data_IF_660517517159
#
_entry.id   IF_660517517159
#
_cell.length_a   1.000
_cell.length_b   1.000
_cell.length_c   1.000
_cell.angle_alpha   90.00
_cell.angle_beta   90.00
_cell.angle_gamma   90.00
#
_symmetry.space_group_name_H-M   'P 1'
#
loop_
_entity.id
_entity.type
_entity.pdbx_description
1 polymer ?
#
# COMPACT_ATOMS: atom_id res chain seq x y z
N UNK A 1 13.10 2.29 22.11
CA UNK A 1 13.33 1.36 21.25
C UNK A 1 13.49 2.05 19.55
N UNK A 2 14.22 1.54 19.33
CA UNK A 2 14.62 2.08 17.66
C UNK A 2 13.79 1.54 16.78
N UNK A 3 13.30 0.69 16.97
CA UNK A 3 11.99 -0.39 16.28
C UNK A 3 10.53 0.65 16.46
N UNK A 4 9.96 1.30 17.80
CA UNK A 4 9.31 1.83 17.72
C UNK A 4 9.43 3.44 17.09
N UNK A 5 10.33 4.14 17.23
CA UNK A 5 10.69 5.02 16.17
C UNK A 5 10.48 5.22 14.68
N UNK A 6 11.42 4.07 14.39
CA UNK A 6 10.80 3.62 12.71
C UNK A 6 9.24 3.37 12.69
N UNK A 7 8.58 2.39 13.23
CA UNK A 7 7.37 2.42 12.73
C UNK A 7 6.43 3.81 12.80
N UNK A 8 6.40 4.53 13.63
CA UNK A 8 5.47 6.04 13.52
C UNK A 8 6.32 6.82 12.73
N UNK A 9 7.50 6.64 12.67
CA UNK A 9 8.02 7.62 11.21
C UNK A 9 7.16 6.73 9.79
N UNK A 10 7.53 5.32 10.19
CA UNK A 10 6.46 4.98 8.67
C UNK A 10 5.06 5.20 8.64
N UNK A 11 4.29 5.32 9.56
CA UNK A 11 3.10 5.76 9.92
C UNK A 11 2.54 6.96 9.44
N UNK A 12 3.61 8.05 9.85
CA UNK A 12 3.88 9.88 9.46
C UNK A 12 3.79 9.82 8.29
N UNK A 13 5.41 9.10 7.30
CA UNK A 13 4.66 9.07 6.34
C UNK A 13 3.97 9.04 5.69
N UNK A 14 3.47 7.51 5.59
CA UNK A 14 1.75 7.27 5.31
C UNK A 14 0.63 7.92 5.43
N UNK A 15 0.57 8.75 6.37
CA UNK A 15 -0.43 9.97 6.05
C UNK A 15 0.07 10.84 5.72
N UNK A 16 1.09 11.30 5.39
CA UNK A 16 1.86 12.49 4.67
C UNK A 16 1.41 11.80 2.90
N UNK A 17 1.76 11.16 2.50
CA UNK A 17 1.31 10.41 1.14
C UNK A 17 -0.14 10.30 1.16
N UNK A 18 -0.60 9.70 1.93
CA UNK A 18 -2.05 9.60 1.77
C UNK A 18 -2.90 11.22 1.31
N UNK A 19 -2.69 12.02 2.58
CA UNK A 19 -2.97 13.48 1.79
C UNK A 19 -3.08 13.70 1.33
N UNK A 20 -1.28 13.73 0.50
CA UNK A 20 -0.66 14.22 -1.19
C UNK A 20 -1.62 13.42 -2.32
N UNK A 21 -1.29 12.25 -2.28
CA UNK A 21 -1.94 11.18 -3.09
C UNK A 21 -3.67 11.99 -3.34
N UNK A 22 -4.51 12.21 -2.52
CA UNK A 22 -5.83 13.06 -2.39
C UNK A 22 -5.99 14.11 -3.44
N UNK A 23 -4.87 15.05 -3.09
CA UNK A 23 -4.61 16.18 -3.43
C UNK A 23 -4.28 16.15 -5.59
N UNK A 24 -3.28 15.15 -5.69
CA UNK A 24 -2.63 15.18 -6.85
C UNK A 24 -3.38 14.32 -7.77
N UNK A 25 -3.50 13.04 -7.54
CA UNK A 25 -4.56 11.82 -7.96
C UNK A 25 -5.22 10.81 -7.12
N UNK A 26 -6.38 11.41 -7.33
CA UNK A 26 -7.30 10.22 -6.62
C UNK A 26 -7.31 8.97 -7.66
N UNK A 27 -6.87 7.75 -6.44
CA UNK A 27 -6.63 6.59 -6.80
C UNK A 27 -7.51 5.88 -5.83
N UNK A 28 -8.43 5.21 -6.40
CA UNK A 28 -8.87 4.23 -5.18
C UNK A 28 -8.28 3.08 -4.73
N UNK A 29 -7.88 2.28 -5.66
CA UNK A 29 -6.89 1.20 -5.39
C UNK A 29 -5.94 1.58 -4.15
N UNK A 30 -4.96 2.74 -4.42
CA UNK A 30 -3.86 3.06 -3.68
C UNK A 30 -4.08 3.69 -2.44
N UNK A 31 -5.69 4.83 -2.64
CA UNK A 31 -6.10 4.97 -1.01
C UNK A 31 -6.65 3.74 -0.25
N UNK A 32 -6.63 2.54 -0.83
CA UNK A 32 -7.09 1.21 -0.05
C UNK A 32 -5.89 0.70 0.48
N UNK A 33 -4.80 0.62 -0.90
CA UNK A 33 -3.80 0.02 -0.04
C UNK A 33 -3.10 0.85 1.20
N UNK A 34 -3.11 2.10 0.79
CA UNK A 34 -2.49 2.99 2.13
C UNK A 34 -3.21 2.81 3.46
N UNK A 35 -4.26 2.63 3.28
CA UNK A 35 -5.49 2.38 4.50
C UNK A 35 -4.87 1.03 5.07
N UNK A 36 -4.52 -0.06 4.49
CA UNK A 36 -4.32 -1.42 4.39
C UNK A 36 -2.97 -1.16 5.32
N UNK A 37 -2.19 -0.39 4.52
CA UNK A 37 -0.43 -0.21 5.07
C UNK A 37 -0.20 0.30 6.78
N UNK A 38 -1.34 1.11 6.87
CA UNK A 38 -1.70 2.49 8.03
C UNK A 38 -2.18 0.91 9.02
N UNK A 39 -2.84 0.41 8.41
CA UNK A 39 -4.20 -0.20 9.39
C UNK A 39 -2.91 -1.72 10.17
N UNK A 40 -2.04 -2.47 9.38
CA UNK A 40 -0.97 -3.45 9.77
C UNK A 40 0.11 -2.79 10.46
N UNK A 41 0.52 -1.44 9.87
CA UNK A 41 1.44 -0.31 11.09
C UNK A 41 1.03 -0.25 12.06
N UNK A 42 -0.39 0.13 12.22
CA UNK A 42 -0.74 0.34 13.60
C UNK A 42 -0.85 -0.53 14.50
N UNK A 43 -1.21 -1.74 14.24
CA UNK A 43 -1.69 -3.00 14.52
C UNK A 43 -0.23 -3.51 15.25
N UNK A 44 0.57 -3.79 14.40
CA UNK A 44 2.00 -3.90 14.75
C UNK A 44 2.74 -3.66 16.11
N UNK A 45 2.36 -1.97 15.63
CA UNK A 45 2.75 -1.33 17.24
C UNK A 45 1.82 -1.10 18.23
N UNK A 46 0.29 -1.64 18.21
CA UNK A 46 -0.60 -1.81 19.14
C UNK A 46 0.16 -3.49 19.74
N UNK A 47 0.36 -3.91 19.27
CA UNK A 47 0.56 -5.52 19.59
C UNK A 47 2.29 -5.48 20.29
N UNK A 48 3.06 -4.45 19.91
CA UNK A 48 4.16 -4.93 20.43
C UNK A 48 4.12 -4.21 22.13
N UNK A 49 3.06 -3.12 21.98
CA UNK A 49 3.23 -2.63 23.21
C UNK A 49 2.54 -2.92 24.04
N UNK A 50 1.66 -4.07 23.92
CA UNK A 50 1.27 -4.72 24.93
C UNK A 50 2.13 -6.37 25.03
N UNK A 51 3.30 -6.48 24.20
CA UNK A 51 4.35 -7.90 24.42
C UNK A 51 4.93 -7.29 25.35
N UNK A 52 5.58 -5.84 25.34
CA UNK A 52 6.37 -5.08 25.81
C UNK A 52 6.07 -4.96 27.74
N UNK A 53 4.57 -4.33 27.44
CA UNK A 53 4.10 -4.00 28.83
C UNK A 53 3.12 -4.66 29.96
N UNK A 54 2.79 -5.54 29.15
CA UNK A 54 1.61 -6.59 29.26
C UNK A 54 1.95 -7.88 29.40
N UNK A 55 3.17 -8.32 29.03
CA UNK A 55 2.96 -9.85 28.76
C UNK A 55 2.94 -10.57 30.01
N UNK A 56 2.99 -9.97 31.32
CA UNK A 56 2.66 -10.81 32.66
C UNK A 56 1.28 -10.83 32.70
N UNK A 57 0.55 -10.73 32.41
CA UNK A 57 -0.84 -10.45 31.80
C UNK A 57 -1.24 -11.64 30.64
N UNK A 58 -0.54 -11.29 29.69
CA UNK A 58 -1.03 -12.39 28.22
C UNK A 58 -0.14 -13.27 27.87
N UNK A 59 0.89 -13.46 28.51
CA UNK A 59 1.65 -14.74 28.50
C UNK A 59 1.20 -15.75 28.75
N UNK A 60 -0.34 -16.22 29.29
CA UNK A 60 -0.84 -18.09 29.51
C UNK A 60 0.27 -18.98 30.47
N UNK A 61 1.23 -18.40 30.97
CA UNK A 61 1.89 -19.06 31.77
C UNK A 61 2.03 -18.32 33.66
N UNK A 62 2.25 -16.65 33.77
CA UNK A 62 2.23 -16.48 34.75
C UNK A 62 1.25 -16.49 35.33
N UNK A 63 1.07 -16.27 37.06
CA UNK A 63 -0.44 -16.73 37.94
C UNK A 63 -0.90 -15.23 37.56
N UNK A 64 -0.54 -14.24 37.02
CA UNK A 64 -1.62 -12.96 37.24
C UNK A 64 -2.02 -12.91 35.04
N UNK A 65 -1.62 -14.26 34.68
CA UNK A 65 -2.11 -14.12 32.89
C UNK A 65 -3.80 -14.52 32.79
N UNK A 66 -4.42 -13.39 32.19
CA UNK A 66 -5.52 -13.39 32.13
C UNK A 66 -5.98 -15.01 31.03
N UNK A 67 -4.91 -14.77 30.21
CA UNK A 67 -5.19 -16.21 29.45
C UNK A 67 -4.62 -17.34 29.93
N UNK A 68 -5.18 -18.13 29.24
CA UNK A 68 -4.48 -19.91 29.42
C UNK A 68 -3.45 -20.00 28.35
N UNK A 69 -3.66 -19.81 27.65
CA UNK A 69 -2.43 -20.23 26.18
C UNK A 69 -1.79 -18.82 25.84
N UNK A 70 -0.74 -18.80 25.46
CA UNK A 70 0.41 -18.19 24.93
C UNK A 70 0.01 -17.52 23.94
N UNK A 71 -0.34 -16.38 23.18
CA UNK A 71 -0.63 -15.93 21.94
C UNK A 71 0.56 -15.46 21.58
N UNK A 72 1.88 -15.76 21.90
CA UNK A 72 3.16 -15.21 20.56
C UNK A 72 2.42 -13.29 20.25
N UNK A 73 2.80 -12.77 21.17
CA UNK A 73 2.29 -11.71 20.77
C UNK A 73 3.65 -11.06 19.81
N UNK A 74 4.90 -11.50 20.06
CA UNK A 74 5.61 -11.17 19.40
C UNK A 74 5.59 -11.87 18.24
N UNK A 75 5.30 -12.94 17.81
CA UNK A 75 5.03 -13.40 16.34
C UNK A 75 3.92 -12.49 15.45
N UNK A 76 2.83 -12.55 15.73
CA UNK A 76 2.14 -11.95 15.64
C UNK A 76 2.68 -10.15 15.50
N UNK A 77 3.36 -9.54 16.20
CA UNK A 77 4.28 -8.13 15.78
C UNK A 77 4.76 -8.82 14.06
N UNK A 78 5.78 -9.96 14.51
CA UNK A 78 6.40 -9.65 13.05
C UNK A 78 5.66 -9.72 12.11
N UNK A 79 4.31 -10.74 12.30
CA UNK A 79 3.56 -10.88 10.95
C UNK A 79 2.84 -9.34 10.16
N UNK A 80 2.64 -8.35 11.10
CA UNK A 80 1.94 -7.30 11.04
C UNK A 80 2.64 -6.48 10.32
N UNK A 81 4.30 -6.72 10.90
CA UNK A 81 4.93 -5.57 10.86
C UNK A 81 5.66 -6.07 9.15
N UNK A 82 5.90 -7.48 8.97
CA UNK A 82 6.00 -7.55 7.57
C UNK A 82 4.91 -7.47 6.94
N UNK A 83 4.06 -7.62 6.81
CA UNK A 83 2.49 -7.09 6.48
C UNK A 83 2.94 -5.31 5.60
N UNK A 84 2.88 -4.68 6.89
CA UNK A 84 3.51 -3.31 6.82
C UNK A 84 4.15 -2.89 5.60
N UNK A 85 5.40 -3.21 5.90
CA UNK A 85 6.37 -2.96 5.23
C UNK A 85 6.02 -3.46 3.73
N UNK A 86 5.87 -4.55 3.32
CA UNK A 86 5.32 -5.16 2.05
C UNK A 86 4.45 -4.47 1.14
N UNK A 87 3.73 -3.82 2.07
CA UNK A 87 2.96 -2.82 1.80
C UNK A 87 3.38 -1.68 1.02
N UNK A 88 4.07 -1.58 2.03
CA UNK A 88 4.72 -0.01 1.83
C UNK A 88 5.47 0.25 0.87
N UNK A 89 6.57 -1.15 0.36
CA UNK A 89 7.00 -1.20 -0.47
C UNK A 89 6.60 -1.43 -1.73
N UNK A 90 5.13 -1.87 -1.83
CA UNK A 90 4.32 -2.25 -3.30
C UNK A 90 3.97 -0.02 -3.54
N UNK A 91 3.92 0.58 -2.50
CA UNK A 91 3.06 2.28 -2.63
C UNK A 91 4.62 2.53 -2.90
N UNK A 92 5.73 2.28 -2.87
CA UNK A 92 7.18 3.32 -3.25
C UNK A 92 7.21 2.39 -4.57
N UNK A 93 7.30 1.20 -4.76
CA UNK A 93 7.61 0.86 -6.18
C UNK A 93 6.43 1.54 -7.36
N UNK A 94 5.14 1.67 -6.62
CA UNK A 94 3.75 2.53 -7.74
C UNK A 94 4.19 3.87 -7.87
N UNK A 95 4.73 4.31 -7.11
CA UNK A 95 4.85 5.79 -7.18
C UNK A 95 6.70 6.01 -8.50
N UNK A 96 7.34 5.21 -7.79
CA UNK A 96 8.84 5.48 -8.63
C UNK A 96 8.24 4.75 -9.94
N UNK A 97 7.48 4.06 -10.79
CA UNK A 97 7.14 3.45 -11.64
C UNK A 97 6.16 4.73 -12.39
N UNK A 98 5.14 4.88 -11.63
CA UNK A 98 4.32 6.44 -11.74
C UNK A 98 5.05 7.69 -12.29
N UNK A 99 6.33 8.06 -11.65
CA UNK A 99 6.90 9.17 -11.76
C UNK A 99 7.93 8.81 -12.88
N UNK A 100 8.33 8.00 -13.59
CA UNK A 100 8.98 7.16 -15.02
C UNK A 100 7.75 7.14 -15.70
N UNK A 101 6.65 7.54 -15.57
CA UNK A 101 6.15 7.19 -16.98
C UNK A 101 5.67 5.68 -17.55
N UNK A 102 5.78 4.63 -16.82
CA UNK A 102 5.06 3.57 -17.00
C UNK A 102 4.40 2.80 -16.44
N UNK A 103 3.53 3.73 -16.30
CA UNK A 103 1.77 3.38 -16.05
C UNK A 103 1.27 2.10 -15.36
N UNK A 104 2.51 2.56 -14.19
CA UNK A 104 1.60 0.92 -13.28
C UNK A 104 0.56 1.26 -12.88
N UNK A 105 0.18 -0.34 -12.97
CA UNK A 105 -1.44 -0.69 -12.05
C UNK A 105 -1.50 -1.59 -11.07
N UNK A 106 -1.83 -0.98 -10.12
CA UNK A 106 -2.20 -1.95 -8.21
C UNK A 106 -3.33 -2.61 -8.93
N UNK A 107 -3.29 -3.89 -8.48
CA UNK A 107 -4.46 -5.24 -8.17
C UNK A 107 -3.86 -5.74 -6.89
N UNK A 108 -5.18 -6.40 -6.13
CA UNK A 108 -4.80 -7.28 -5.41
C UNK A 108 -5.52 -8.74 -5.29
N UNK A 109 -4.28 -9.27 -5.16
CA UNK A 109 -4.24 -11.24 -5.23
C UNK A 109 -5.22 -11.42 -4.14
N UNK A 110 -6.32 -12.41 -4.40
CA UNK A 110 -7.26 -12.94 -3.09
C UNK A 110 -7.57 -11.61 -2.25
N UNK A 111 -7.88 -10.42 -2.89
CA UNK A 111 -8.22 -9.31 -2.62
C UNK A 111 -7.48 -9.02 -1.69
N UNK A 112 -6.56 -9.05 -0.84
CA UNK A 112 -5.38 -8.91 -0.64
C UNK A 112 -3.88 -8.86 -0.53
N UNK A 113 -3.55 -9.29 -1.47
CA UNK A 113 -1.94 -8.82 -1.17
C UNK A 113 -2.00 -8.29 -2.78
N UNK A 114 -1.34 -7.32 -2.47
CA UNK A 114 -0.94 -6.09 -3.74
C UNK A 114 -0.27 -6.52 -4.64
N UNK A 115 -0.62 -6.78 -5.67
CA UNK A 115 0.45 -6.87 -6.83
C UNK A 115 0.54 -5.80 -7.84
N UNK A 116 2.13 -5.56 -8.07
CA UNK A 116 2.37 -4.11 -9.18
C UNK A 116 2.39 -4.63 -10.41
N UNK A 117 1.41 -4.43 -11.20
CA UNK A 117 1.62 -4.53 -12.92
C UNK A 117 2.12 -3.45 -13.94
N UNK A 118 3.34 -3.49 -14.82
CA UNK A 118 3.68 -2.57 -15.45
C UNK A 118 2.86 -2.74 -16.63
N UNK A 119 2.15 -1.75 -17.67
CA UNK A 119 1.83 -1.73 -18.87
C UNK A 119 3.07 -1.85 -19.56
N UNK A 120 3.50 -2.32 -20.44
CA UNK A 120 4.49 -2.11 -21.22
C UNK A 120 4.11 -1.11 -22.45
N UNK A 121 4.67 -0.55 -22.34
CA UNK A 121 4.53 1.16 -23.61
C UNK A 121 3.85 0.19 -25.23
N UNK A 122 3.31 0.50 -25.58
CA UNK A 122 2.91 0.03 -27.53
C UNK A 122 4.20 0.07 -27.83
N UNK A 123 4.71 -0.75 -28.57
CA UNK A 123 5.72 -1.03 -29.44
C UNK A 123 5.20 0.44 -30.88
N UNK A 124 5.93 1.04 -31.26
CA UNK A 124 5.72 1.87 -32.20
C UNK A 124 5.25 0.64 -33.39
N UNK A 125 4.30 0.17 -33.38
CA UNK A 125 3.97 -0.54 -34.70
C UNK A 125 4.19 0.32 -35.86
N UNK A 126 5.25 -0.01 -37.16
CA UNK A 126 5.01 0.02 -38.54
C UNK A 126 3.79 1.64 -39.14
N UNK A 127 4.59 2.20 -40.10
CA UNK A 127 3.36 2.70 -40.64
C UNK A 127 2.45 2.46 -41.33
N UNK A 128 0.57 2.05 -40.33
CA UNK A 128 -0.65 1.69 -40.65
C UNK A 128 -0.47 2.66 -41.58
N UNK A 129 -0.64 2.61 -42.90
CA UNK A 129 -1.64 2.46 -44.17
C UNK A 129 -2.55 3.74 -44.09
N UNK A 130 -2.26 4.93 -44.65
CA UNK A 130 -3.12 5.69 -44.99
C UNK A 130 -4.51 5.71 -44.93
N UNK A 131 -5.15 6.32 -43.93
CA UNK A 131 -6.73 6.60 -43.86
C UNK A 131 -7.40 7.42 -44.96
N UNK A 132 -7.95 7.01 -45.93
CA UNK A 132 -8.28 8.52 -46.41
C UNK A 132 -9.09 9.33 -46.10
N UNK A 133 -8.39 11.03 -46.29
CA UNK A 133 -9.09 12.40 -45.65
C UNK A 133 -10.68 11.98 -46.10
N UNK A 134 -11.33 12.06 -44.95
CA UNK A 134 -12.68 12.72 -44.76
C UNK A 134 -12.93 14.08 -45.25
N UNK A 135 -12.64 14.64 -46.10
CA UNK A 135 -13.18 16.07 -46.23
C UNK A 135 -14.52 16.07 -45.71
N UNK A 136 -14.42 16.65 -44.76
CA UNK A 136 -15.64 17.46 -43.56
C UNK A 136 -15.96 18.25 -44.95
N UNK A 137 -17.08 18.30 -45.73
CA UNK A 137 -18.22 19.20 -46.21
C UNK A 137 -18.72 19.54 -45.36
N UNK A 138 -18.93 21.06 -45.57
CA UNK A 138 -18.97 22.15 -44.56
C UNK A 138 -20.46 22.28 -44.47
N UNK A 139 -20.37 23.58 -43.21
CA UNK A 139 -21.61 23.83 -42.87
C UNK A 139 -21.08 25.27 -42.60
N UNK A 140 -21.63 26.05 -43.72
CA UNK A 140 -21.86 27.49 -43.79
C UNK A 140 -23.31 28.10 -42.91
N UNK A 141 -22.97 28.67 -42.16
CA UNK A 141 -24.44 29.06 -41.42
C UNK A 141 -23.95 30.79 -41.01
N UNK A 142 -24.90 31.78 -41.61
CA UNK A 142 -24.87 33.01 -41.85
C UNK A 142 -24.42 33.74 -40.21
#
# INVERSE_FOLDING_TARGET
STYTILQFAMIFYLRLLHVQQRRIRSNPDLSILIRRTFGAALLAVIVWLIDLRLCEFVNGISPKSWLWFNPQLHAWWHLFSACALYQAIMLIAYYHYDVRGHYPVLRFWLGFIPILQLKVPPTPSSPTRSQPLQIRKGVLVE
#
